data_IF_758254606359
#
_entry.id   IF_758254606359
#
_cell.length_a   1.000
_cell.length_b   1.000
_cell.length_c   1.000
_cell.angle_alpha   90.00
_cell.angle_beta   90.00
_cell.angle_gamma   90.00
#
_symmetry.space_group_name_H-M   'P 1'
#
loop_
_entity.id
_entity.type
_entity.pdbx_description
1 polymer ?
#
# COMPACT_ATOMS: atom_id res chain seq x y z
N UNK A 1 -4.73 -0.09 8.91
CA UNK A 1 -3.82 -0.42 8.47
C UNK A 1 -2.70 -1.36 8.73
N UNK A 2 -2.59 -0.84 10.34
CA UNK A 2 -1.92 -2.26 10.51
C UNK A 2 -2.24 -3.68 10.86
N UNK A 3 -3.37 -3.61 11.06
CA UNK A 3 -4.14 -4.81 11.57
C UNK A 3 -4.31 -5.33 9.81
N UNK A 4 -4.24 -4.77 8.51
CA UNK A 4 -4.29 -5.55 7.40
C UNK A 4 -3.07 -5.80 6.95
N UNK A 5 -1.51 -4.95 7.34
CA UNK A 5 -0.32 -5.96 7.55
C UNK A 5 -0.29 -7.51 8.36
N UNK A 6 -0.78 -7.45 8.96
CA UNK A 6 -0.64 -8.64 9.99
C UNK A 6 -1.59 -9.53 9.28
N UNK A 7 -2.91 -9.22 9.11
CA UNK A 7 -3.29 -10.20 8.08
C UNK A 7 -3.11 -10.64 6.77
N UNK A 8 -2.39 -9.54 6.11
CA UNK A 8 -1.88 -10.20 4.80
C UNK A 8 -0.38 -11.42 5.20
N UNK A 9 0.25 -10.93 6.58
CA UNK A 9 1.62 -11.68 6.65
C UNK A 9 0.94 -12.87 6.97
N UNK A 10 -0.15 -13.24 7.65
CA UNK A 10 -0.64 -14.50 8.36
C UNK A 10 -1.74 -15.59 6.99
N UNK A 11 -2.15 -14.37 5.84
CA UNK A 11 -2.12 -15.05 4.28
C UNK A 11 -1.09 -15.74 3.36
N UNK A 12 -0.04 -15.32 3.98
CA UNK A 12 1.29 -15.78 3.13
C UNK A 12 1.54 -14.42 2.02
N UNK A 13 0.90 -13.33 1.90
CA UNK A 13 0.51 -12.07 0.96
C UNK A 13 1.69 -11.32 1.41
N UNK A 14 1.87 -11.08 2.23
CA UNK A 14 3.42 -10.22 2.69
C UNK A 14 4.08 -10.82 3.25
N UNK A 15 5.66 -10.37 3.66
CA UNK A 15 6.77 -10.91 3.95
C UNK A 15 6.77 -11.31 5.55
N UNK A 16 7.13 -12.37 6.10
CA UNK A 16 7.14 -12.20 7.44
C UNK A 16 8.02 -11.44 8.20
N UNK A 17 9.32 -11.27 7.66
CA UNK A 17 9.90 -10.15 8.07
C UNK A 17 9.94 -8.65 8.29
N UNK A 18 8.64 -8.49 7.47
CA UNK A 18 7.84 -7.36 7.59
C UNK A 18 8.43 -6.92 9.01
N UNK A 19 8.86 -5.22 8.92
CA UNK A 19 8.82 -4.53 10.31
C UNK A 19 7.30 -3.57 10.17
N UNK A 20 6.70 -4.42 11.11
CA UNK A 20 5.05 -3.71 10.55
C UNK A 20 5.17 -2.28 11.08
N UNK A 21 5.94 -2.30 12.33
CA UNK A 21 5.82 -0.46 12.93
C UNK A 21 6.34 0.52 11.92
N UNK A 22 7.85 0.34 11.47
CA UNK A 22 8.37 1.11 10.34
C UNK A 22 7.54 1.14 9.16
N UNK A 23 7.10 0.39 8.97
CA UNK A 23 5.40 -0.04 7.60
C UNK A 23 4.59 1.13 7.54
N UNK A 24 3.63 1.04 8.62
CA UNK A 24 2.91 2.14 9.38
C UNK A 24 3.51 2.89 9.12
N UNK A 25 4.59 3.63 9.93
CA UNK A 25 4.94 4.80 9.92
C UNK A 25 5.25 5.42 8.70
N UNK A 26 5.90 4.98 8.17
CA UNK A 26 6.41 5.29 6.59
C UNK A 26 5.44 5.21 5.69
N UNK A 27 4.28 4.50 5.86
CA UNK A 27 2.71 5.31 4.93
C UNK A 27 2.24 6.20 5.63
N UNK A 28 1.94 6.67 6.82
CA UNK A 28 1.20 7.62 7.27
C UNK A 28 2.18 8.86 7.34
N UNK A 29 3.56 9.12 7.14
CA UNK A 29 3.98 9.95 6.68
C UNK A 29 4.09 10.65 5.48
N UNK A 30 4.03 9.53 4.30
CA UNK A 30 4.05 9.98 3.01
C UNK A 30 2.24 10.49 2.97
N UNK A 31 1.79 9.74 3.40
CA UNK A 31 -0.21 10.41 3.17
C UNK A 31 0.05 12.07 3.54
N UNK A 32 0.61 12.06 5.19
CA UNK A 32 0.80 13.10 5.57
C UNK A 32 0.99 14.26 4.33
N UNK A 33 2.10 13.75 3.66
CA UNK A 33 3.21 14.59 2.97
C UNK A 33 2.81 15.34 1.77
N UNK A 34 2.21 13.94 1.21
CA UNK A 34 0.96 14.04 0.05
C UNK A 34 -0.09 15.03 0.41
N UNK A 35 -1.18 15.50 1.40
CA UNK A 35 -1.83 16.31 1.89
C UNK A 35 -1.22 17.35 1.96
N UNK A 36 -0.54 17.70 2.47
CA UNK A 36 0.13 18.87 2.80
C UNK A 36 1.09 19.61 1.71
N UNK A 37 0.92 18.69 0.32
CA UNK A 37 2.02 19.44 -0.45
C UNK A 37 0.92 19.22 -1.94
N UNK A 38 -0.69 19.03 -1.85
CA UNK A 38 -1.30 18.99 -2.68
C UNK A 38 -2.63 19.52 -2.54
N UNK A 39 -2.56 20.41 -3.52
CA UNK A 39 -3.81 22.01 -3.66
C UNK A 39 -4.89 20.99 -3.59
N UNK A 40 -4.97 19.97 -4.82
CA UNK A 40 -6.21 19.89 -5.56
C UNK A 40 -6.50 18.23 -4.59
N UNK A 41 -7.62 18.34 -4.34
CA UNK A 41 -8.36 17.05 -3.76
C UNK A 41 -8.31 15.66 -4.68
N UNK A 42 -8.72 15.95 -6.13
CA UNK A 42 -8.35 14.62 -7.01
C UNK A 42 -7.00 14.23 -6.54
N UNK A 43 -6.33 15.29 -6.70
CA UNK A 43 -4.83 14.96 -7.15
C UNK A 43 -4.28 14.02 -5.86
N UNK A 44 -4.82 14.67 -4.35
CA UNK A 44 -4.30 13.92 -3.35
C UNK A 44 -4.06 12.49 -3.63
N UNK A 45 -5.78 12.16 -3.73
CA UNK A 45 -6.65 10.75 -3.81
C UNK A 45 -5.64 9.89 -4.88
N UNK A 46 -5.43 10.58 -6.09
CA UNK A 46 -4.67 9.25 -7.07
C UNK A 46 -3.03 9.29 -6.26
N UNK A 47 -2.76 10.24 -5.83
CA UNK A 47 -1.00 10.01 -4.90
C UNK A 47 -1.32 9.10 -3.79
N UNK A 48 -2.13 9.39 -2.93
CA UNK A 48 -2.66 8.37 -2.21
C UNK A 48 -2.72 6.91 -2.57
N UNK A 49 -2.79 6.86 -3.58
CA UNK A 49 -3.55 5.63 -4.24
C UNK A 49 -2.64 4.47 -4.90
N UNK A 50 -1.46 5.76 -5.65
CA UNK A 50 0.05 5.22 -5.87
C UNK A 50 0.86 5.16 -4.67
N UNK A 51 0.71 5.90 -3.78
CA UNK A 51 1.56 5.38 -2.60
C UNK A 51 0.66 3.71 -1.93
N UNK A 52 -0.51 3.64 -1.56
CA UNK A 52 -0.38 2.33 -1.21
C UNK A 52 0.20 1.35 -2.26
N UNK A 53 0.21 1.60 -3.70
CA UNK A 53 0.47 0.72 -4.42
C UNK A 53 1.82 0.58 -4.38
N UNK A 54 2.28 1.38 -4.38
CA UNK A 54 3.97 1.44 -4.06
C UNK A 54 4.20 0.46 -2.33
N UNK A 55 3.87 1.17 -1.70
CA UNK A 55 3.78 0.38 -0.14
C UNK A 55 3.26 -0.84 -0.19
N UNK A 56 2.58 -1.50 -0.83
CA UNK A 56 2.18 -2.92 -0.87
C UNK A 56 2.91 -3.58 -1.80
N UNK A 57 3.75 -2.65 -3.01
CA UNK A 57 4.80 -4.13 -3.85
C UNK A 57 5.87 -4.21 -2.98
N UNK A 58 6.56 -3.32 -2.16
CA UNK A 58 7.47 -2.59 -0.92
C UNK A 58 7.61 -4.02 -0.01
N UNK A 59 6.55 -4.73 0.13
CA UNK A 59 6.23 -6.03 1.18
C UNK A 59 5.51 -6.98 1.04
N UNK A 60 5.52 -7.01 -0.14
CA UNK A 60 4.53 -8.11 -0.91
C UNK A 60 5.50 -9.36 -0.89
N UNK A 61 5.08 -10.42 -0.96
CA UNK A 61 5.66 -11.79 -1.37
C UNK A 61 5.25 -11.78 -2.72
N UNK A 62 5.82 -13.08 -3.51
CA UNK A 62 5.30 -13.48 -4.99
C UNK A 62 4.25 -13.85 -5.10
N UNK A 63 3.52 -14.19 -3.99
CA UNK A 63 1.75 -14.68 -3.88
C UNK A 63 1.12 -13.20 -3.67
N UNK A 64 1.36 -12.51 -3.42
CA UNK A 64 0.88 -11.20 -3.03
C UNK A 64 0.92 -10.62 -4.11
N UNK A 65 2.00 -10.37 -4.72
CA UNK A 65 2.10 -9.25 -5.75
C UNK A 65 1.29 -9.75 -7.27
N UNK A 66 1.12 -11.27 -7.12
CA UNK A 66 -0.16 -11.73 -7.89
C UNK A 66 -0.97 -11.12 -7.93
N UNK A 67 -1.59 -11.06 -6.45
CA UNK A 67 -3.02 -10.60 -5.98
C UNK A 67 -3.15 -9.14 -6.02
N UNK A 68 -2.27 -8.22 -5.53
CA UNK A 68 -2.11 -6.96 -5.90
C UNK A 68 -2.55 -6.63 -7.66
N UNK A 69 -1.91 -7.89 -8.42
CA UNK A 69 -1.52 -7.46 -9.75
C UNK A 69 -3.27 -7.29 -10.30
N UNK A 70 -3.82 -8.04 -9.64
CA UNK A 70 -5.35 -8.66 -9.77
C UNK A 70 -6.14 -7.78 -9.38
N UNK A 71 -5.99 -6.93 -8.50
CA UNK A 71 -6.84 -5.75 -8.59
C UNK A 71 -6.78 -4.58 -8.83
N UNK A 72 -4.81 -4.56 -9.36
CA UNK A 72 -4.85 -3.24 -10.41
C UNK A 72 -4.87 -3.38 -11.80
N UNK A 73 -4.93 -4.44 -12.15
CA UNK A 73 -5.50 -4.81 -13.76
C UNK A 73 -6.84 -5.04 -14.16
N UNK A 74 -7.49 -5.14 -12.93
CA UNK A 74 -9.09 -5.22 -13.64
C UNK A 74 -9.70 -4.64 -14.33
N UNK A 75 -10.29 -5.10 -15.37
CA UNK A 75 -10.42 -5.06 -16.63
C UNK A 75 -11.44 -3.56 -16.44
N UNK A 76 -11.62 -2.87 -16.70
CA UNK A 76 -12.52 -1.73 -17.10
C UNK A 76 -13.69 -1.69 -18.12
N UNK A 77 -14.71 -2.32 -17.97
CA UNK A 77 -15.28 -2.43 -19.22
C UNK A 77 -16.39 -1.39 -19.14
#
# INVERSE_FOLDING_TARGET
>A
FRQNIEKGIAQGLYRPETDIEAAVKFYYTLIFSINENTQLEKEAYELEYKALEYHSRAIATAEGLIELEKHLHKPSI
#
